data_IF_035036084013
#
_entry.id   IF_035036084013
#
_cell.length_a   1.000
_cell.length_b   1.000
_cell.length_c   1.000
_cell.angle_alpha   90.00
_cell.angle_beta   90.00
_cell.angle_gamma   90.00
#
_symmetry.space_group_name_H-M   'P 1'
#
loop_
_entity.id
_entity.type
_entity.pdbx_description
1 polymer ?
#
# COMPACT_ATOMS: atom_id res chain seq x y z
N UNK A 1 -17.12 -19.00 -13.57
CA UNK A 1 -17.66 -17.30 -12.64
C UNK A 1 -17.83 -17.13 -11.71
N UNK A 2 -17.74 -17.66 -10.53
CA UNK A 2 -18.28 -17.91 -9.01
C UNK A 2 -17.31 -17.09 -8.11
N UNK A 3 -16.18 -17.22 -8.42
CA UNK A 3 -14.95 -17.21 -7.34
C UNK A 3 -14.66 -15.76 -7.59
N UNK A 4 -15.29 -14.62 -8.09
CA UNK A 4 -14.89 -13.51 -7.74
C UNK A 4 -15.32 -12.57 -6.78
N UNK A 5 -16.70 -13.09 -7.20
CA UNK A 5 -17.94 -12.53 -6.66
C UNK A 5 -18.01 -12.50 -4.89
N UNK A 6 -17.31 -13.60 -4.52
CA UNK A 6 -18.02 -13.94 -3.00
C UNK A 6 -17.16 -13.35 -1.93
N UNK A 7 -15.81 -12.51 -2.46
CA UNK A 7 -14.50 -12.08 -1.43
C UNK A 7 -15.33 -10.24 -1.44
N UNK A 8 -16.14 -9.82 -1.79
CA UNK A 8 -16.45 -8.43 -1.59
C UNK A 8 -17.86 -8.07 -0.29
N UNK A 9 -18.26 -9.30 0.35
CA UNK A 9 -18.81 -9.30 1.28
C UNK A 9 -18.46 -9.03 2.82
N UNK A 10 -16.84 -9.09 3.14
CA UNK A 10 -16.49 -9.05 3.90
C UNK A 10 -16.31 -7.86 4.29
N UNK A 11 -17.06 -7.12 5.54
CA UNK A 11 -17.24 -5.80 6.00
C UNK A 11 -16.39 -4.80 6.37
N UNK A 12 -15.17 -4.51 5.08
CA UNK A 12 -14.10 -4.41 5.31
C UNK A 12 -14.24 -3.25 4.34
N UNK A 13 -13.59 -1.67 5.31
CA UNK A 13 -13.23 -0.69 4.24
C UNK A 13 -11.99 -1.10 3.28
N UNK A 14 -11.96 -0.83 2.63
CA UNK A 14 -10.67 -1.13 1.41
C UNK A 14 -10.09 0.27 0.63
N UNK A 15 -8.99 0.88 0.77
CA UNK A 15 -8.13 1.86 0.14
C UNK A 15 -7.18 1.07 -1.19
N UNK A 16 -7.27 1.41 -2.28
CA UNK A 16 -6.88 1.38 -2.88
C UNK A 16 -5.74 2.63 -3.29
N UNK A 17 -4.51 2.66 -3.53
CA UNK A 17 -3.31 3.32 -4.06
C UNK A 17 -2.80 3.10 -4.78
N UNK A 18 -2.58 4.39 -5.87
CA UNK A 18 -0.94 4.05 -7.15
C UNK A 18 -2.06 3.01 -8.18
N UNK A 19 -3.41 3.74 -8.33
CA UNK A 19 -4.43 2.88 -9.22
C UNK A 19 -3.62 3.23 -10.81
N UNK A 20 -2.83 4.35 -11.07
CA UNK A 20 -2.05 4.33 -12.14
C UNK A 20 -1.61 3.59 -12.77
N UNK A 21 -1.01 2.70 -11.98
CA UNK A 21 -0.46 1.51 -11.93
C UNK A 21 -0.99 0.16 -11.96
N UNK A 22 -2.09 -0.14 -11.98
CA UNK A 22 -2.96 -1.26 -12.45
C UNK A 22 -2.68 -1.22 -13.60
N UNK A 23 -2.06 -2.85 -13.90
CA UNK A 23 -1.84 -3.46 -15.31
C UNK A 23 -3.39 -4.48 -15.78
N UNK A 24 -3.92 -4.31 -16.59
CA UNK A 24 -5.17 -4.43 -17.40
C UNK A 24 -4.66 -5.72 -18.40
N UNK A 25 -4.95 -6.81 -18.30
CA UNK A 25 -4.30 -8.01 -19.29
C UNK A 25 -5.22 -7.80 -20.71
N UNK A 26 -4.53 -8.05 -21.92
CA UNK A 26 -5.15 -8.26 -22.78
C UNK A 26 -4.58 -7.28 -23.58
N UNK A 27 -4.57 -6.49 -24.96
CA UNK A 27 -4.05 -5.99 -25.73
C UNK A 27 -4.74 -4.19 -25.72
N UNK A 28 -3.64 -3.13 -25.72
CA UNK A 28 -3.89 -1.56 -25.09
C UNK A 28 -5.09 -1.92 -25.54
N UNK A 29 -5.49 -1.48 -27.21
CA UNK A 29 -6.48 -1.03 -27.69
C UNK A 29 -7.82 -1.81 -27.90
N UNK A 30 -8.20 -2.74 -26.99
CA UNK A 30 -8.98 -3.66 -26.72
C UNK A 30 -9.60 -2.95 -25.85
N UNK A 31 -8.94 -2.91 -24.75
CA UNK A 31 -9.35 -2.22 -23.38
C UNK A 31 -9.84 -0.80 -22.98
N UNK A 32 -9.73 0.07 -24.32
CA UNK A 32 -10.29 1.11 -24.76
C UNK A 32 -11.40 1.74 -24.41
N UNK A 33 -12.21 0.09 -24.58
CA UNK A 33 -13.76 0.09 -24.77
C UNK A 33 -15.09 0.00 -23.88
N UNK A 34 -14.68 0.03 -22.00
CA UNK A 34 -15.15 -0.94 -21.19
C UNK A 34 -15.44 0.21 -20.16
N UNK A 35 -16.45 0.70 -19.47
CA UNK A 35 -17.16 0.20 -18.22
C UNK A 35 -18.87 0.51 -17.99
N UNK A 36 -19.28 0.00 -17.64
CA UNK A 36 -20.70 0.05 -17.28
C UNK A 36 -20.80 -0.16 -15.64
N UNK A 37 -21.55 1.37 -15.43
CA UNK A 37 -21.37 1.80 -13.57
C UNK A 37 -23.01 1.90 -13.26
N UNK A 38 -24.38 1.67 -13.85
CA UNK A 38 -25.60 2.25 -13.67
C UNK A 38 -26.01 0.98 -12.77
N UNK A 39 -25.43 0.16 -12.09
CA UNK A 39 -26.45 -0.60 -10.96
C UNK A 39 -26.18 -0.04 -9.69
N UNK A 40 -27.33 -0.10 -8.81
CA UNK A 40 -27.60 0.04 -7.23
C UNK A 40 -27.04 -0.32 -6.31
N UNK A 41 -26.56 -2.06 -6.93
CA UNK A 41 -25.63 -2.54 -6.36
C UNK A 41 -24.32 -2.34 -6.20
N UNK A 42 -23.89 -1.80 -7.28
CA UNK A 42 -22.56 -0.89 -7.77
C UNK A 42 -22.13 0.04 -6.70
N UNK A 43 -23.17 0.94 -6.74
CA UNK A 43 -22.76 1.79 -6.08
C UNK A 43 -22.56 1.57 -4.39
N UNK A 44 -23.53 0.92 -3.78
CA UNK A 44 -23.33 0.57 -2.17
C UNK A 44 -21.90 -0.10 -2.31
N UNK A 45 -21.23 -0.81 -3.41
CA UNK A 45 -19.73 -1.73 -3.05
C UNK A 45 -18.99 -0.32 -3.55
N UNK A 46 -19.07 0.64 -4.36
CA UNK A 46 -18.34 2.10 -4.32
C UNK A 46 -18.00 3.10 -3.47
N UNK A 47 -19.22 2.84 -2.26
CA UNK A 47 -19.05 3.73 -1.32
C UNK A 47 -18.14 3.49 -0.20
N UNK A 48 -17.95 1.75 -0.37
CA UNK A 48 -16.82 1.36 0.56
C UNK A 48 -15.75 1.18 0.49
N UNK A 49 -15.08 2.10 -1.00
CA UNK A 49 -14.02 1.59 -1.94
C UNK A 49 -13.70 2.80 -1.96
N UNK A 50 -12.01 3.32 -1.61
CA UNK A 50 -11.71 4.81 -2.04
C UNK A 50 -10.60 4.02 -2.93
N UNK A 51 -10.43 4.97 -3.89
CA UNK A 51 -9.92 4.71 -4.71
C UNK A 51 -8.63 5.97 -5.56
N UNK A 52 -7.36 6.22 -5.21
CA UNK A 52 -6.55 7.38 -5.27
C UNK A 52 -5.52 6.88 -6.46
N UNK A 53 -5.46 8.00 -7.61
CA UNK A 53 -3.97 7.79 -8.21
C UNK A 53 -2.39 8.33 -7.14
N UNK A 54 -1.74 8.32 -7.33
CA UNK A 54 -0.68 8.36 -6.86
C UNK A 54 -0.65 7.87 -5.48
N UNK A 55 0.26 8.00 -4.48
CA UNK A 55 -0.16 7.82 -2.64
C UNK A 55 -0.10 8.77 -1.69
N UNK A 56 -1.43 9.63 -1.44
CA UNK A 56 -1.64 10.86 -1.28
C UNK A 56 -1.42 10.14 0.44
N UNK A 57 -0.70 11.87 1.42
CA UNK A 57 -0.72 11.80 2.29
C UNK A 57 -1.90 11.22 3.22
N UNK A 58 -2.52 10.64 3.90
CA UNK A 58 -1.38 9.74 5.07
C UNK A 58 -1.49 8.32 4.39
N UNK A 59 -1.74 7.98 3.49
CA UNK A 59 -1.36 6.30 3.15
C UNK A 59 0.25 6.28 2.44
N UNK A 60 1.06 7.40 2.52
CA UNK A 60 2.44 7.42 2.28
C UNK A 60 3.29 7.04 3.32
N UNK A 61 3.11 7.14 4.59
CA UNK A 61 3.78 6.38 5.66
C UNK A 61 3.00 5.29 6.32
N UNK A 62 4.11 4.31 6.86
CA UNK A 62 3.96 3.66 7.69
C UNK A 62 3.73 3.97 9.26
N UNK A 63 3.01 3.64 10.00
CA UNK A 63 2.85 4.05 11.34
C UNK A 63 3.71 3.19 11.81
N UNK A 64 4.22 1.62 11.87
CA UNK A 64 5.04 1.46 12.54
C UNK A 64 6.11 1.44 12.43
N UNK A 65 6.68 2.59 11.65
CA UNK A 65 8.54 2.59 11.65
C UNK A 65 8.52 3.62 12.33
N UNK A 66 9.91 3.36 13.44
CA UNK A 66 10.15 3.81 14.13
C UNK A 66 11.15 4.88 14.56
N UNK A 67 11.29 5.23 12.81
CA UNK A 67 11.46 6.90 12.80
C UNK A 67 10.45 7.96 12.93
N UNK A 68 9.05 7.74 13.07
CA UNK A 68 8.29 8.31 13.18
C UNK A 68 8.08 8.79 13.94
N UNK A 69 7.79 10.13 14.76
CA UNK A 69 6.93 10.92 16.11
C UNK A 69 6.05 9.69 16.40
N UNK A 70 5.95 9.47 17.65
CA UNK A 70 4.86 9.12 18.36
C UNK A 70 3.69 9.85 18.16
N UNK A 71 2.81 9.33 18.18
CA UNK A 71 1.85 9.70 17.90
C UNK A 71 1.26 10.95 19.33
N UNK A 72 1.82 11.97 19.20
CA UNK A 72 1.52 12.60 20.54
C UNK A 72 0.01 12.88 19.75
N UNK A 73 -0.93 12.41 21.56
CA UNK A 73 -2.46 13.23 21.53
C UNK A 73 -2.46 13.96 22.27
N UNK A 74 -1.77 15.34 20.91
CA UNK A 74 -2.17 16.64 22.15
C UNK A 74 -3.38 17.04 22.68
N UNK A 75 -3.84 17.08 23.71
CA UNK A 75 -5.29 17.23 24.41
C UNK A 75 -5.43 18.48 24.26
N UNK A 76 -4.73 19.90 23.04
CA UNK A 76 -5.11 21.43 23.14
C UNK A 76 -5.72 21.37 21.56
N UNK A 77 -5.04 20.47 20.95
CA UNK A 77 -5.81 19.43 19.42
C UNK A 77 -6.23 18.94 18.77
N UNK A 78 -6.92 17.99 19.64
CA UNK A 78 -7.44 16.71 18.64
C UNK A 78 -7.28 16.90 17.11
N UNK A 79 -6.96 15.68 16.68
CA UNK A 79 -6.67 15.44 15.56
C UNK A 79 -8.29 15.22 14.88
N UNK A 80 -9.00 15.99 13.83
CA UNK A 80 -10.23 16.70 13.53
C UNK A 80 -9.91 14.93 12.76
N UNK A 81 -11.09 14.41 13.42
CA UNK A 81 -11.64 13.04 13.22
C UNK A 81 -11.98 12.67 11.80
N UNK A 82 -11.20 12.62 10.84
CA UNK A 82 -12.22 11.94 9.35
C UNK A 82 -13.30 11.08 9.41
N UNK A 83 -14.59 11.22 8.54
CA UNK A 83 -16.00 10.84 9.17
C UNK A 83 -15.53 9.35 8.65
N UNK A 84 -14.31 8.83 8.12
CA UNK A 84 -13.69 7.31 7.97
C UNK A 84 -12.66 7.38 8.64
N UNK A 85 -12.56 6.65 9.46
CA UNK A 85 -11.54 6.13 10.57
C UNK A 85 -10.54 5.49 9.44
N UNK A 86 -9.37 6.50 9.38
CA UNK A 86 -8.13 5.90 8.54
C UNK A 86 -7.67 4.96 8.87
N UNK A 87 -7.69 3.70 8.25
CA UNK A 87 -6.92 2.99 8.43
C UNK A 87 -5.02 2.94 8.20
N UNK A 88 -4.29 3.49 8.82
CA UNK A 88 -3.20 3.40 8.98
C UNK A 88 -2.69 2.33 9.08
N UNK A 89 -2.43 1.73 7.99
CA UNK A 89 -1.10 0.81 7.82
C UNK A 89 -0.54 0.40 7.26
N UNK A 90 0.55 -0.56 7.02
CA UNK A 90 1.22 -0.83 6.30
C UNK A 90 1.04 -0.87 4.82
N UNK A 91 0.86 -0.70 3.80
CA UNK A 91 0.46 -1.12 2.67
C UNK A 91 0.50 -2.84 2.31
N UNK A 92 -0.76 -3.44 1.45
CA UNK A 92 -0.73 -4.46 1.20
C UNK A 92 -0.55 -5.20 -0.24
N UNK A 93 -0.09 -5.98 -0.64
CA UNK A 93 -0.54 -6.25 -1.84
C UNK A 93 -0.75 -7.64 -2.20
N UNK A 94 -2.20 -7.93 -2.62
CA UNK A 94 -3.05 -9.10 -3.20
C UNK A 94 -2.31 -9.97 -4.32
N UNK A 95 -1.56 -10.84 -3.60
CA UNK A 95 -0.60 -11.57 -4.69
C UNK A 95 -1.61 -12.19 -5.55
N UNK A 96 -3.16 -12.80 -5.02
CA UNK A 96 -3.80 -13.30 -5.90
C UNK A 96 -4.44 -12.28 -7.47
N UNK A 97 -4.21 -11.02 -7.18
CA UNK A 97 -4.30 -10.69 -8.30
C UNK A 97 -2.77 -9.84 -9.05
N UNK A 98 -2.18 -10.05 -8.62
CA UNK A 98 -0.43 -9.56 -9.45
C UNK A 98 -0.18 -9.89 -10.42
N UNK A 99 -0.30 -8.97 -11.41
CA UNK A 99 0.26 -9.54 -12.88
C UNK A 99 1.57 -10.65 -12.95
N UNK A 100 2.14 -10.81 -11.98
CA UNK A 100 3.53 -11.45 -12.44
C UNK A 100 3.02 -12.84 -12.07
N UNK A 101 2.12 -12.98 -11.19
CA UNK A 101 1.51 -14.56 -10.63
C UNK A 101 0.23 -14.89 -11.71
N UNK A 102 -0.56 -14.16 -12.63
CA UNK A 102 -1.59 -14.42 -13.11
C UNK A 102 -1.70 -14.08 -14.56
N UNK A 103 -0.30 -13.96 -14.90
CA UNK A 103 -0.21 -13.50 -16.70
C UNK A 103 1.06 -14.08 -16.79
N UNK A 104 0.82 -14.79 -18.32
CA UNK A 104 2.14 -15.38 -18.74
C UNK A 104 3.15 -14.25 -18.79
N UNK A 105 4.48 -14.26 -19.06
CA UNK A 105 5.00 -13.40 -19.11
C UNK A 105 4.90 -12.82 -21.21
N UNK A 106 4.58 -14.03 -21.77
CA UNK A 106 4.44 -13.52 -23.50
C UNK A 106 3.34 -12.82 -23.34
N UNK A 107 2.43 -12.40 -22.44
CA UNK A 107 0.90 -12.30 -22.78
C UNK A 107 1.31 -10.68 -22.61
N UNK A 108 0.16 -9.77 -23.88
CA UNK A 108 0.59 -8.39 -23.67
C UNK A 108 -0.68 -7.87 -22.40
N UNK A 109 -0.11 -7.06 -22.05
CA UNK A 109 -0.99 -6.39 -20.79
C UNK A 109 -1.04 -4.40 -21.14
N UNK A 110 -2.18 -3.74 -20.62
CA UNK A 110 -2.43 -2.52 -20.63
C UNK A 110 -2.32 -1.78 -19.37
N UNK A 111 -1.03 -0.84 -19.09
CA UNK A 111 -1.09 -0.03 -18.05
C UNK A 111 -2.47 0.86 -17.97
N UNK A 112 -2.55 1.17 -16.42
CA UNK A 112 -4.15 2.02 -16.43
C UNK A 112 -3.90 3.43 -16.32
N UNK A 113 -2.45 3.60 -15.88
CA UNK A 113 -2.17 5.13 -16.37
C UNK A 113 -2.47 5.59 -17.60
N UNK A 114 -1.78 4.74 -18.58
CA UNK A 114 -1.64 5.07 -19.80
C UNK A 114 -2.83 5.16 -20.73
N UNK A 115 -3.69 4.59 -20.60
CA UNK A 115 -4.99 4.08 -21.20
C UNK A 115 -5.88 5.04 -20.33
N UNK A 116 -5.92 5.80 -19.22
CA UNK A 116 -6.17 6.80 -18.74
C UNK A 116 -6.31 8.38 -19.27
N UNK A 117 -4.43 8.63 -19.58
CA UNK A 117 -4.11 9.81 -20.14
C UNK A 117 -4.52 9.49 -21.65
N UNK A 118 -4.62 8.99 -22.19
CA UNK A 118 -5.30 8.52 -23.88
C UNK A 118 -6.60 9.14 -24.05
N UNK A 119 -7.38 8.61 -22.84
CA UNK A 119 -8.86 8.73 -22.62
C UNK A 119 -9.09 10.24 -21.89
N UNK A 120 -8.10 11.24 -22.19
CA UNK A 120 -8.27 12.71 -21.68
C UNK A 120 -8.12 12.84 -20.42
N UNK A 121 -7.78 11.76 -19.95
CA UNK A 121 -7.15 12.33 -18.18
C UNK A 121 -5.30 13.06 -17.83
N UNK A 122 -5.62 14.52 -17.67
CA UNK A 122 -4.74 15.41 -17.26
C UNK A 122 -3.46 15.30 -16.49
N UNK A 123 -4.04 14.42 -15.20
CA UNK A 123 -3.38 14.58 -14.46
C UNK A 123 -2.14 13.59 -14.10
N UNK A 124 -1.62 13.05 -15.09
CA UNK A 124 -0.46 11.83 -15.13
C UNK A 124 0.85 12.18 -15.01
N UNK A 125 1.01 13.72 -15.37
CA UNK A 125 2.35 14.67 -15.31
C UNK A 125 2.60 15.08 -13.64
N UNK A 126 1.02 15.50 -13.37
CA UNK A 126 1.32 16.32 -11.40
C UNK A 126 1.33 14.92 -11.17
N UNK A 127 0.85 13.79 -11.14
CA UNK A 127 1.23 12.34 -10.27
C UNK A 127 2.28 11.98 -10.22
N UNK A 128 2.70 11.78 -11.52
CA UNK A 128 3.76 11.49 -11.64
C UNK A 128 5.29 12.35 -10.72
N UNK A 129 5.24 13.95 -11.03
CA UNK A 129 6.58 14.41 -10.23
C UNK A 129 6.18 14.50 -8.63
N UNK A 130 4.49 14.34 -8.17
CA UNK A 130 4.43 14.19 -7.11
C UNK A 130 4.78 12.65 -6.26
N UNK A 131 4.67 11.41 -7.12
CA UNK A 131 5.34 9.87 -6.98
C UNK A 131 6.43 10.26 -6.86
N UNK A 132 7.51 11.13 -7.50
CA UNK A 132 8.67 11.34 -7.22
C UNK A 132 9.19 12.23 -6.50
N UNK A 133 8.38 12.90 -5.90
CA UNK A 133 9.04 13.35 -4.61
C UNK A 133 9.03 12.96 -3.52
N UNK A 134 7.62 11.54 -3.24
CA UNK A 134 7.09 10.93 -2.34
C UNK A 134 8.53 9.82 -2.63
N UNK A 135 9.09 9.13 -3.26
CA UNK A 135 9.80 8.19 -3.48
C UNK A 135 11.67 8.84 -2.84
N UNK A 136 11.67 10.07 -3.34
CA UNK A 136 12.87 10.25 -2.74
C UNK A 136 12.92 10.29 -1.47
N UNK A 137 11.61 10.96 -0.70
CA UNK A 137 11.59 10.95 1.27
C UNK A 137 11.83 9.80 1.14
N UNK A 138 11.07 8.93 0.65
CA UNK A 138 10.78 7.07 0.62
C UNK A 138 12.39 6.76 0.73
N UNK A 139 13.23 7.00 -0.19
CA UNK A 139 14.55 6.94 -0.31
C UNK A 139 15.31 7.17 1.16
N UNK A 140 15.40 8.66 1.56
CA UNK A 140 15.71 9.30 2.76
C UNK A 140 15.56 8.25 4.27
N UNK A 141 14.22 8.13 3.76
CA UNK A 141 13.24 7.45 4.84
C UNK A 141 14.22 5.93 5.64
N UNK A 142 14.21 5.27 4.15
CA UNK A 142 14.69 3.56 3.80
C UNK A 142 16.34 3.72 4.53
N UNK A 143 16.90 4.90 3.80
CA UNK A 143 18.36 4.89 4.48
C UNK A 143 18.41 4.97 5.91
N UNK A 144 17.75 6.07 6.58
CA UNK A 144 17.70 6.46 7.70
C UNK A 144 17.56 5.12 8.73
N UNK A 145 16.58 4.38 8.15
CA UNK A 145 15.74 3.08 8.58
C UNK A 145 17.27 2.14 8.55
N UNK A 146 17.81 1.91 7.01
CA UNK A 146 18.67 0.48 7.35
C UNK A 146 20.09 1.41 8.05
N UNK A 147 20.32 2.26 8.62
CA UNK A 147 21.23 2.89 9.51
C UNK A 147 21.04 2.43 10.45
N UNK A 148 20.05 2.95 11.35
CA UNK A 148 19.51 2.03 12.54
C UNK A 148 18.74 0.75 12.52
N UNK A 149 18.92 0.01 11.97
CA UNK A 149 18.35 -1.73 11.83
C UNK A 149 20.36 -1.81 12.20
N UNK A 150 21.38 -1.36 11.20
CA UNK A 150 22.90 -2.14 11.41
C UNK A 150 23.52 -1.53 12.78
N UNK A 151 22.87 -0.06 12.97
CA UNK A 151 22.99 0.17 14.53
C UNK A 151 22.65 -0.56 15.59
N UNK A 152 21.53 -1.32 15.31
CA UNK A 152 20.52 -1.96 16.78
C UNK A 152 20.99 -3.48 16.46
N UNK A 153 21.52 -4.40 15.38
CA UNK A 153 22.29 -5.04 15.52
C UNK A 153 23.58 -5.24 15.92
N UNK A 154 24.79 -4.27 15.73
CA UNK A 154 25.59 -4.41 16.81
C UNK A 154 25.43 -3.88 17.62
N UNK A 155 24.75 -3.11 18.75
CA UNK A 155 23.80 -3.02 19.92
C UNK A 155 23.54 -4.37 20.49
N UNK A 156 22.62 -5.45 19.74
CA UNK A 156 22.07 -6.44 20.06
C UNK A 156 23.68 -7.52 20.67
N UNK A 157 24.49 -7.88 19.66
CA UNK A 157 25.53 -8.35 19.74
C UNK A 157 26.37 -7.72 20.83
N UNK A 158 26.48 -6.72 20.90
CA UNK A 158 27.30 -6.01 22.20
C UNK A 158 26.69 -6.61 23.85
N UNK A 159 25.35 -6.43 23.79
CA UNK A 159 24.78 -7.17 24.60
C UNK A 159 24.14 -8.46 24.78
N UNK A 160 24.88 -8.89 23.69
CA UNK A 160 24.28 -10.80 23.80
C UNK A 160 24.57 -11.50 24.87
N UNK A 161 25.78 -11.32 26.17
CA UNK A 161 25.98 -12.02 26.99
C UNK A 161 25.03 -11.85 28.20
N UNK A 162 24.60 -10.71 28.14
CA UNK A 162 23.65 -9.85 29.59
C UNK A 162 22.29 -10.54 28.87
N UNK A 163 21.97 -10.87 27.55
CA UNK A 163 20.90 -11.09 26.92
C UNK A 163 20.89 -12.61 26.86
N UNK A 164 21.74 -13.65 26.66
CA UNK A 164 21.47 -15.09 26.90
C UNK A 164 20.36 -16.13 27.50
N UNK A 165 20.09 -15.46 28.59
CA UNK A 165 18.97 -16.28 29.91
C UNK A 165 17.71 -15.81 29.15
N UNK A 166 17.73 -14.52 28.29
CA UNK A 166 16.16 -14.04 27.93
C UNK A 166 16.01 -14.82 26.70
N UNK A 167 16.89 -15.29 25.83
CA UNK A 167 17.27 -15.38 24.65
C UNK A 167 16.84 -17.17 24.79
N UNK A 168 17.50 -17.86 25.33
CA UNK A 168 17.12 -18.63 25.67
C UNK A 168 15.68 -19.08 25.72
N UNK A 169 14.97 -18.64 26.69
CA UNK A 169 13.55 -18.18 26.99
C UNK A 169 12.63 -18.28 25.41
N UNK A 170 13.01 -17.19 24.40
CA UNK A 170 12.56 -16.99 23.83
C UNK A 170 12.96 -18.16 22.86
N UNK A 171 13.86 -18.67 22.47
CA UNK A 171 14.32 -20.07 21.48
C UNK A 171 13.26 -20.97 22.05
N UNK A 172 13.16 -21.44 23.26
CA UNK A 172 12.42 -22.52 23.66
C UNK A 172 10.47 -22.08 23.60
N UNK A 173 10.28 -21.01 23.05
CA UNK A 173 8.98 -20.53 22.40
C UNK A 173 8.68 -20.75 21.37
N UNK A 174 9.84 -20.95 20.64
CA UNK A 174 10.02 -20.60 18.66
C UNK A 174 10.30 -19.31 18.56
N UNK A 175 10.20 -18.16 18.87
CA UNK A 175 10.36 -17.06 18.72
C UNK A 175 11.87 -15.97 18.03
N UNK A 176 12.62 -16.81 18.34
CA UNK A 176 14.03 -16.83 17.66
C UNK A 176 14.07 -18.21 17.03
N UNK A 177 14.52 -18.07 15.68
CA UNK A 177 15.26 -19.10 15.31
C UNK A 177 16.83 -18.98 15.93
#
# INVERSE_FOLDING_TARGET
MRHAYMHYQLSRRVVVVRCEGINISGNFYRNKRMLPHKTKRGQAALERLKVFDGIPPPYDKNPENPTNPPKTRDPQNPPKTPKFGILQGKRRVVLAALKIIRLKPTRKFAVLGRLAHEVGWKYRDVTEALEEKRKEKAKIRYNKKRKMMSLRRRAERSAEKKATPLTAVLRQHGLLL
#
